data_IF_246499899223
#
_entry.id   IF_246499899223
#
_cell.length_a   1.000
_cell.length_b   1.000
_cell.length_c   1.000
_cell.angle_alpha   90.00
_cell.angle_beta   90.00
_cell.angle_gamma   90.00
#
_symmetry.space_group_name_H-M   'P 1'
#
loop_
_entity.id
_entity.type
_entity.pdbx_description
1 polymer ?
#
# COMPACT_ATOMS: atom_id res chain seq x y z
N UNK A 1 28.39 13.95 22.21
CA UNK A 1 28.83 12.84 21.02
C UNK A 1 27.91 13.78 19.70
N UNK A 2 28.66 14.40 18.90
CA UNK A 2 28.96 14.75 17.37
C UNK A 2 27.99 13.81 16.43
N UNK A 3 26.63 13.52 16.47
CA UNK A 3 25.92 12.05 15.74
C UNK A 3 26.09 13.35 14.29
N UNK A 4 26.95 13.46 13.44
CA UNK A 4 27.30 14.16 12.08
C UNK A 4 27.96 12.95 11.43
N UNK A 5 27.47 11.98 12.19
CA UNK A 5 27.93 10.15 11.50
C UNK A 5 27.27 9.91 9.99
N UNK A 6 28.10 10.21 8.99
CA UNK A 6 27.26 10.72 7.48
C UNK A 6 25.72 9.90 7.56
N UNK A 7 24.41 10.96 7.72
CA UNK A 7 23.62 10.24 7.71
C UNK A 7 22.97 10.03 6.02
N UNK A 8 22.73 8.57 5.93
CA UNK A 8 22.76 8.17 4.48
C UNK A 8 21.35 8.53 3.45
N UNK A 9 21.98 9.32 3.08
CA UNK A 9 20.66 9.93 2.10
C UNK A 9 20.15 9.09 1.26
N UNK A 10 18.68 9.29 1.00
CA UNK A 10 17.66 8.42 -0.09
C UNK A 10 16.74 7.80 0.96
N UNK A 11 16.88 8.09 2.55
CA UNK A 11 16.10 6.90 3.35
C UNK A 11 14.60 7.80 2.96
N UNK A 12 14.31 8.95 2.67
CA UNK A 12 13.10 9.64 2.72
C UNK A 12 12.00 8.65 1.22
N UNK A 13 12.85 8.64 -0.04
CA UNK A 13 12.39 7.80 -0.37
C UNK A 13 11.19 6.69 -0.32
N UNK A 14 11.97 5.66 0.60
CA UNK A 14 11.40 4.43 1.21
C UNK A 14 10.59 4.87 2.10
N UNK A 15 10.87 6.09 2.78
CA UNK A 15 9.49 6.70 3.77
C UNK A 15 8.38 7.65 2.93
N UNK A 16 8.50 7.77 2.11
CA UNK A 16 7.60 8.06 1.24
C UNK A 16 6.91 7.34 0.08
N UNK A 17 7.44 5.94 -0.17
CA UNK A 17 6.86 4.56 -0.72
C UNK A 17 6.20 4.12 0.71
N UNK A 18 6.48 4.37 1.69
CA UNK A 18 5.01 3.78 3.25
C UNK A 18 4.28 4.76 2.71
N UNK A 19 3.99 6.12 2.71
CA UNK A 19 2.81 6.36 2.68
C UNK A 19 1.74 5.99 1.38
N UNK A 20 2.10 5.11 0.36
CA UNK A 20 2.03 4.79 -0.52
C UNK A 20 0.63 3.74 -0.28
N UNK A 21 0.68 2.60 0.83
CA UNK A 21 0.07 1.62 0.92
C UNK A 21 -1.05 2.27 2.30
N UNK A 22 -0.50 3.31 2.70
CA UNK A 22 -0.94 3.79 4.02
C UNK A 22 -2.50 4.64 3.42
N UNK A 23 -2.10 5.58 2.08
CA UNK A 23 -3.16 5.97 1.55
C UNK A 23 -3.78 5.37 0.52
N UNK A 24 -3.33 3.94 -0.45
CA UNK A 24 -3.97 2.98 -0.47
C UNK A 24 -5.22 2.40 0.50
N UNK A 25 -4.87 1.64 1.65
CA UNK A 25 -5.47 0.99 2.58
C UNK A 25 -6.89 1.80 3.10
N UNK A 26 -6.51 3.25 3.34
CA UNK A 26 -7.05 4.24 4.01
C UNK A 26 -8.45 4.14 2.68
N UNK A 27 -8.21 4.61 1.16
CA UNK A 27 -9.01 4.65 0.00
C UNK A 27 -9.81 3.17 -0.11
N UNK A 28 -8.95 2.35 0.63
CA UNK A 28 -10.05 0.72 0.04
C UNK A 28 -11.28 0.87 1.49
N UNK A 29 -10.71 0.95 2.83
CA UNK A 29 -11.66 1.21 3.69
C UNK A 29 -12.50 2.43 3.27
N UNK A 30 -12.66 3.62 3.26
CA UNK A 30 -13.67 4.41 3.06
C UNK A 30 -14.69 3.89 1.94
N UNK A 31 -14.24 3.23 0.30
CA UNK A 31 -14.69 3.21 -0.57
C UNK A 31 -16.09 2.19 -0.39
N UNK A 32 -15.30 1.17 0.61
CA UNK A 32 -15.83 0.07 1.31
C UNK A 32 -16.78 0.50 1.87
N UNK A 33 -16.63 1.35 2.94
CA UNK A 33 -17.59 1.84 3.66
C UNK A 33 -18.54 2.56 3.44
N UNK A 34 -18.35 3.37 2.26
CA UNK A 34 -19.51 4.00 1.53
C UNK A 34 -20.27 3.65 0.86
N UNK A 35 -19.86 2.24 0.43
CA UNK A 35 -20.12 1.95 -0.64
C UNK A 35 -21.69 0.40 0.08
N UNK A 36 -20.80 0.60 1.24
CA UNK A 36 -21.84 -0.22 2.29
C UNK A 36 -23.16 1.01 2.82
N UNK A 37 -22.61 1.85 2.91
CA UNK A 37 -23.84 2.73 4.01
C UNK A 37 -24.47 3.34 2.50
N UNK A 38 -24.56 3.15 1.32
CA UNK A 38 -25.30 3.81 0.36
C UNK A 38 -25.44 2.66 -1.03
N UNK A 39 -25.85 1.19 -0.24
CA UNK A 39 -25.84 0.37 -0.60
C UNK A 39 -26.87 0.17 -2.26
N UNK A 40 -27.60 1.09 -2.91
CA UNK A 40 -28.25 1.22 -3.82
C UNK A 40 -27.38 2.02 -4.72
N UNK A 41 -26.42 2.23 -4.42
CA UNK A 41 -25.15 3.29 -4.87
C UNK A 41 -24.29 2.04 -6.44
N UNK A 42 -23.58 2.20 -7.35
CA UNK A 42 -22.79 1.43 -7.81
C UNK A 42 -21.30 1.57 -6.75
N UNK A 43 -20.79 0.37 -7.08
CA UNK A 43 -19.55 0.68 -5.93
C UNK A 43 -18.54 1.53 -6.72
N UNK A 44 -18.30 2.65 -5.30
CA UNK A 44 -17.51 3.70 -6.02
C UNK A 44 -15.75 3.76 -5.47
N UNK A 45 -15.40 3.55 -6.82
CA UNK A 45 -13.41 3.86 -6.34
C UNK A 45 -13.52 5.70 -6.30
N UNK A 46 -12.32 5.88 -6.13
CA UNK A 46 -12.00 7.49 -5.98
C UNK A 46 -12.70 7.97 -7.79
N UNK A 47 -11.78 7.12 -8.84
CA UNK A 47 -12.08 7.85 -9.90
C UNK A 47 -12.94 6.62 -10.90
N UNK A 48 -13.49 5.84 -10.67
CA UNK A 48 -14.48 4.81 -11.07
C UNK A 48 -15.51 4.09 -10.37
N UNK A 49 -16.30 3.59 -11.16
CA UNK A 49 -17.37 2.61 -10.56
C UNK A 49 -17.64 2.00 -11.09
N UNK A 50 -17.89 0.20 -10.71
CA UNK A 50 -18.25 -0.83 -11.03
C UNK A 50 -20.01 -0.60 -11.04
N UNK A 51 -20.26 -1.58 -12.07
CA UNK A 51 -21.43 -1.77 -12.33
C UNK A 51 -22.65 -2.34 -11.59
N UNK A 52 -21.88 -2.94 -10.24
CA UNK A 52 -22.79 -3.70 -9.24
C UNK A 52 -23.40 -2.63 -8.26
N UNK A 53 -23.95 -3.01 -7.53
CA UNK A 53 -23.95 -2.33 -5.95
C UNK A 53 -23.71 -3.31 -4.94
N UNK A 54 -23.75 -2.74 -3.61
CA UNK A 54 -23.90 -3.84 -2.77
C UNK A 54 -24.97 -4.19 -1.99
N UNK A 55 -26.06 -3.64 -2.46
CA UNK A 55 -27.52 -4.48 -2.22
C UNK A 55 -27.64 -5.50 -3.44
N UNK A 56 -27.28 -5.60 -4.35
CA UNK A 56 -27.58 -6.68 -5.62
C UNK A 56 -26.37 -7.83 -5.05
N UNK A 57 -25.56 -7.67 -4.61
CA UNK A 57 -24.41 -8.71 -3.47
C UNK A 57 -25.27 -9.05 -2.56
N UNK A 58 -25.63 -8.06 -1.97
CA UNK A 58 -26.59 -9.08 -0.58
C UNK A 58 -27.58 -9.71 -0.74
N UNK A 59 -28.35 -9.41 -2.05
CA UNK A 59 -29.45 -10.10 -2.38
C UNK A 59 -29.57 -11.77 -3.31
N UNK A 60 -27.46 -11.78 -3.86
CA UNK A 60 -26.90 -12.71 -3.91
C UNK A 60 -26.25 -13.83 -2.98
N UNK A 61 -26.19 -13.21 -2.09
CA UNK A 61 -25.31 -13.36 -0.76
C UNK A 61 -25.49 -13.03 0.29
N UNK A 62 -26.56 -13.71 1.57
CA UNK A 62 -26.74 -13.15 2.68
C UNK A 62 -25.53 -12.61 3.50
N UNK A 63 -24.14 -13.56 3.19
CA UNK A 63 -23.01 -13.43 3.70
C UNK A 63 -21.92 -12.20 3.13
N UNK A 64 -22.54 -11.27 1.87
CA UNK A 64 -21.65 -10.29 1.40
C UNK A 64 -21.21 -9.27 2.06
N UNK A 65 -22.03 -8.72 3.67
CA UNK A 65 -21.74 -7.85 4.42
C UNK A 65 -20.43 -8.46 5.27
N UNK A 66 -20.73 -9.60 6.04
CA UNK A 66 -19.55 -9.64 6.90
C UNK A 66 -18.12 -10.00 6.22
N UNK A 67 -18.34 -10.67 4.78
CA UNK A 67 -17.32 -10.77 3.47
C UNK A 67 -16.69 -9.24 3.38
N UNK A 68 -17.45 -8.53 3.25
CA UNK A 68 -16.91 -7.24 2.81
C UNK A 68 -16.43 -6.71 3.68
N UNK A 69 -16.73 -6.76 5.59
CA UNK A 69 -16.24 -6.10 6.22
C UNK A 69 -14.67 -6.69 6.58
N UNK A 70 -15.07 -8.00 6.43
CA UNK A 70 -13.47 -8.86 6.39
C UNK A 70 -12.68 -8.43 5.96
N UNK A 71 -12.88 -8.03 4.15
CA UNK A 71 -12.09 -7.40 3.31
C UNK A 71 -10.98 -6.16 3.55
N UNK A 72 -12.22 -5.67 4.07
CA UNK A 72 -12.34 -4.05 4.69
C UNK A 72 -11.15 -4.34 5.95
N UNK A 73 -11.19 -4.90 6.99
CA UNK A 73 -10.40 -5.25 7.43
C UNK A 73 -8.96 -5.94 7.55
N UNK A 74 -8.93 -6.65 6.73
CA UNK A 74 -7.60 -6.96 5.99
C UNK A 74 -6.74 -6.02 5.03
N UNK A 75 -7.71 -4.62 4.86
CA UNK A 75 -6.86 -3.53 4.21
C UNK A 75 -6.44 -2.60 5.29
N UNK A 76 -6.76 -2.91 6.62
CA UNK A 76 -6.50 -2.44 7.94
C UNK A 76 -5.16 -2.41 8.16
N UNK A 77 -5.41 -4.00 8.18
CA UNK A 77 -3.73 -4.89 8.67
C UNK A 77 -2.80 -4.21 7.44
N UNK A 78 -2.86 -4.45 6.56
CA UNK A 78 -2.06 -3.53 5.42
C UNK A 78 -1.64 -2.42 5.64
N UNK A 79 -2.41 -1.50 6.36
CA UNK A 79 -1.93 -0.09 6.72
C UNK A 79 -0.64 -0.62 7.89
N UNK A 80 -1.49 -0.98 8.41
CA UNK A 80 -0.79 -1.06 10.33
C UNK A 80 0.85 -1.82 10.05
N UNK A 81 0.69 -2.74 9.27
CA UNK A 81 1.54 -3.84 8.94
C UNK A 81 2.81 -3.68 7.83
N UNK A 82 2.33 -2.85 6.82
CA UNK A 82 2.84 -2.77 5.89
C UNK A 82 3.31 -1.14 6.09
N UNK A 83 2.57 0.09 6.22
CA UNK A 83 2.67 0.88 5.73
C UNK A 83 4.02 1.57 6.72
N UNK A 84 3.30 1.33 8.06
CA UNK A 84 3.72 2.07 9.34
C UNK A 84 5.23 1.58 9.71
N UNK A 85 5.39 0.15 9.48
CA UNK A 85 6.68 -0.46 9.92
C UNK A 85 7.52 0.31 8.65
N UNK A 86 7.33 0.47 7.03
CA UNK A 86 7.96 0.92 5.97
C UNK A 86 8.44 2.28 6.75
N UNK A 87 7.53 3.27 6.95
CA UNK A 87 7.66 4.57 7.32
C UNK A 87 8.71 4.73 8.81
N UNK A 88 8.57 4.03 9.73
CA UNK A 88 9.36 3.80 11.15
C UNK A 88 10.77 3.53 10.77
N UNK A 89 10.67 2.27 10.11
CA UNK A 89 11.82 1.57 9.52
C UNK A 89 12.81 2.24 8.71
N UNK A 90 12.57 3.48 8.11
CA UNK A 90 13.03 4.44 6.91
C UNK A 90 13.32 5.75 7.71
N UNK A 91 12.52 6.06 9.03
CA UNK A 91 13.05 7.34 9.81
C UNK A 91 14.31 6.61 10.64
N UNK A 92 14.07 5.74 11.04
CA UNK A 92 14.78 5.47 12.50
C UNK A 92 15.96 4.46 12.28
N UNK A 93 15.60 3.44 11.34
CA UNK A 93 16.73 2.48 10.87
C UNK A 93 17.33 2.34 9.88
N UNK A 94 17.24 2.65 8.53
CA UNK A 94 17.66 3.01 7.47
C UNK A 94 18.36 4.56 7.60
N UNK A 95 17.68 5.20 7.95
CA UNK A 95 18.55 6.26 8.27
C UNK A 95 19.86 6.48 8.88
N UNK A 96 19.75 5.67 9.99
CA UNK A 96 21.12 5.42 10.86
C UNK A 96 21.80 4.46 9.90
N UNK A 97 21.51 4.24 8.50
CA UNK A 97 22.51 2.80 8.34
C UNK A 97 22.23 0.98 8.81
N UNK A 98 21.49 1.12 8.97
CA UNK A 98 20.96 -0.21 9.16
C UNK A 98 21.12 -1.18 8.47
N UNK A 99 21.63 -2.24 8.50
CA UNK A 99 21.83 -2.93 7.34
C UNK A 99 20.09 -3.97 6.96
N UNK A 100 19.91 -4.55 8.47
CA UNK A 100 18.69 -4.97 8.08
C UNK A 100 17.59 -4.22 7.94
N UNK A 101 17.33 -3.11 8.13
CA UNK A 101 16.25 -2.06 7.80
C UNK A 101 16.52 -2.25 6.24
N UNK A 102 17.48 -2.17 5.38
CA UNK A 102 17.74 -2.33 3.90
C UNK A 102 16.93 -3.51 3.54
N UNK A 103 17.15 -4.77 4.09
CA UNK A 103 16.97 -6.00 3.25
C UNK A 103 15.39 -5.82 3.88
N UNK A 104 14.99 -5.49 5.05
CA UNK A 104 13.16 -5.61 5.14
C UNK A 104 13.34 -4.55 4.21
N UNK A 105 13.18 -3.62 3.96
CA UNK A 105 12.25 -2.69 2.61
C UNK A 105 12.24 -3.40 1.63
N UNK A 106 13.73 -4.19 1.12
CA UNK A 106 13.70 -5.10 0.00
C UNK A 106 12.81 -6.22 -0.01
N UNK A 107 12.51 -7.01 1.03
CA UNK A 107 11.42 -7.75 0.98
C UNK A 107 10.07 -7.07 0.85
N UNK A 108 9.66 -6.19 1.72
CA UNK A 108 8.79 -5.34 1.05
C UNK A 108 8.29 -4.99 -0.08
N UNK A 109 9.37 -4.60 -0.56
CA UNK A 109 9.37 -4.39 -2.32
C UNK A 109 8.85 -5.49 -3.01
N UNK A 110 9.33 -6.66 -2.99
CA UNK A 110 9.10 -7.65 -3.29
C UNK A 110 7.90 -8.45 -3.27
N UNK A 111 7.28 -8.53 -1.88
CA UNK A 111 6.20 -9.06 -1.36
C UNK A 111 5.00 -8.42 -1.00
N UNK A 112 5.64 -6.90 -0.73
CA UNK A 112 3.87 -6.22 -0.78
C UNK A 112 3.43 -5.65 -2.30
N UNK A 113 4.81 -5.05 -2.80
CA UNK A 113 4.84 -4.51 -4.12
C UNK A 113 4.70 -5.18 -4.99
N UNK A 114 5.09 -6.16 -5.76
CA UNK A 114 4.63 -6.46 -6.56
C UNK A 114 3.78 -7.38 -6.50
N UNK A 115 3.44 -8.24 -5.55
CA UNK A 115 1.36 -8.58 -5.73
C UNK A 115 0.49 -7.97 -5.33
N UNK A 116 0.71 -6.65 -5.18
CA UNK A 116 -0.35 -5.38 -5.17
C UNK A 116 -0.03 -4.70 -6.64
N UNK A 117 0.83 -4.86 -7.09
CA UNK A 117 1.42 -4.78 -8.72
C UNK A 117 0.80 -5.53 -9.36
N UNK A 118 0.76 -7.15 -9.38
CA UNK A 118 0.05 -8.06 -9.58
C UNK A 118 -1.66 -7.94 -10.02
N UNK A 119 -2.01 -7.58 -8.62
CA UNK A 119 -3.25 -7.59 -8.18
C UNK A 119 -4.40 -6.36 -8.72
N UNK A 120 -3.64 -5.22 -8.63
CA UNK A 120 -4.56 -3.73 -9.41
C UNK A 120 -4.82 -4.36 -10.93
N UNK A 121 -2.95 -4.64 -11.26
CA UNK A 121 -3.12 -4.97 -12.83
C UNK A 121 -3.65 -5.50 -13.65
N UNK A 122 -4.15 -7.15 -12.97
CA UNK A 122 -5.12 -8.23 -13.16
C UNK A 122 -6.73 -7.51 -12.87
N UNK A 123 -6.63 -6.68 -11.89
CA UNK A 123 -8.19 -6.30 -11.56
C UNK A 123 -8.61 -4.97 -12.53
N UNK A 124 -7.46 -4.01 -13.40
CA UNK A 124 -7.38 -2.98 -13.92
C UNK A 124 -8.06 -3.40 -15.42
N UNK A 125 -7.55 -4.87 -16.38
CA UNK A 125 -7.20 -5.48 -17.27
C UNK A 125 -9.17 -6.14 -17.38
N UNK A 126 -10.09 -6.30 -16.01
CA UNK A 126 -11.14 -7.01 -15.66
C UNK A 126 -11.97 -5.47 -15.63
N UNK A 127 -11.79 -4.34 -15.62
CA UNK A 127 -12.55 -3.98 -15.03
C UNK A 127 -12.48 -2.72 -16.00
N UNK A 128 -11.31 -2.15 -16.19
CA UNK A 128 -10.87 -1.08 -16.70
C UNK A 128 -10.71 0.25 -15.71
N UNK A 129 -10.59 -0.26 -14.15
CA UNK A 129 -10.74 0.37 -12.96
C UNK A 129 -8.98 0.84 -12.67
N UNK A 130 -8.88 2.27 -13.18
CA UNK A 130 -7.48 2.55 -12.64
C UNK A 130 -6.61 2.84 -11.79
N UNK A 131 -6.62 1.42 -10.76
CA UNK A 131 -6.50 1.11 -9.42
C UNK A 131 -4.95 0.96 -9.24
N UNK A 132 -4.29 1.00 -10.75
CA UNK A 132 -2.80 0.55 -10.97
C UNK A 132 -1.78 1.52 -10.58
N UNK A 133 -2.68 2.51 -10.51
CA UNK A 133 -1.12 3.79 -10.21
C UNK A 133 -0.75 3.58 -8.86
N UNK A 134 -1.19 3.22 -8.00
CA UNK A 134 -0.86 3.19 -6.35
C UNK A 134 0.72 2.55 -6.29
N UNK A 135 0.09 0.94 -6.49
CA UNK A 135 1.55 -0.20 -6.10
C UNK A 135 2.60 0.33 -7.32
N UNK A 136 2.40 1.04 -8.35
CA UNK A 136 3.36 1.33 -9.02
C UNK A 136 4.50 2.51 -8.60
N UNK A 137 3.38 3.43 -8.10
CA UNK A 137 4.31 4.54 -7.71
C UNK A 137 5.49 4.11 -6.03
N UNK A 138 4.72 3.31 -5.43
CA UNK A 138 5.37 2.07 -4.18
C UNK A 138 6.44 1.50 -4.85
N UNK A 139 6.52 0.75 -6.17
CA UNK A 139 7.45 -0.08 -6.35
C UNK A 139 8.77 1.13 -6.82
N UNK A 140 8.24 2.06 -7.76
CA UNK A 140 9.15 2.93 -8.16
C UNK A 140 10.15 3.60 -7.09
N UNK A 141 9.55 4.38 -5.74
CA UNK A 141 9.81 4.94 -4.99
C UNK A 141 10.61 4.19 -3.94
N UNK A 142 10.06 2.83 -3.83
CA UNK A 142 10.94 2.17 -2.99
C UNK A 142 12.10 1.64 -3.83
N UNK A 143 12.69 1.15 -5.06
CA UNK A 143 13.35 0.60 -5.52
C UNK A 143 14.22 1.66 -5.68
N UNK A 144 14.06 2.75 -6.00
CA UNK A 144 14.70 4.48 -6.18
C UNK A 144 15.58 4.25 -4.49
N UNK A 145 15.06 4.22 -3.27
CA UNK A 145 15.23 4.50 -2.20
C UNK A 145 16.10 3.58 -1.56
N UNK A 146 15.83 2.05 -2.29
CA UNK A 146 16.86 0.96 -1.48
C UNK A 146 18.31 1.05 -2.91
N UNK A 147 17.96 1.59 -4.12
CA UNK A 147 19.36 2.00 -5.03
C UNK A 147 20.21 2.88 -4.55
N UNK A 148 19.82 3.92 -3.86
CA UNK A 148 20.56 5.04 -3.56
C UNK A 148 21.35 5.02 -1.95
N UNK A 149 20.41 4.10 -1.09
CA UNK A 149 21.12 3.88 -0.02
C UNK A 149 21.78 2.75 0.47
N UNK A 150 21.89 1.76 -0.72
CA UNK A 150 22.86 0.42 -1.24
C UNK A 150 24.34 0.92 -0.88
N UNK A 151 24.64 1.94 -1.75
CA UNK A 151 25.73 2.70 -1.57
C UNK A 151 26.16 2.76 -0.60
N UNK A 152 25.80 3.80 0.12
CA UNK A 152 25.99 4.42 1.31
C UNK A 152 25.93 3.18 3.10
N UNK A 153 25.06 2.48 2.52
CA UNK A 153 25.41 1.24 3.80
C UNK A 153 26.27 0.19 3.80
N UNK A 154 26.64 -0.06 2.35
CA UNK A 154 27.70 -1.19 1.67
C UNK A 154 28.44 -0.84 1.71
N UNK A 155 29.09 0.10 1.51
CA UNK A 155 30.65 0.42 0.81
C UNK A 155 31.30 1.11 2.42
#
# INVERSE_FOLDING_TARGET
MNATENEVTGWRWTMYAGLIPLMAGLFMLLTSNLSMSNDMSQWTFIIHKLDFSFAQLAVIDPQAGPFVAFLAMLASVNIVSAAVPIILISIFALRAGQKWAWYYLLFMLVWEGFSDVYSVTQFYFETGAPMFVMPWLFCILMATGLYKTRQQIFN
#
